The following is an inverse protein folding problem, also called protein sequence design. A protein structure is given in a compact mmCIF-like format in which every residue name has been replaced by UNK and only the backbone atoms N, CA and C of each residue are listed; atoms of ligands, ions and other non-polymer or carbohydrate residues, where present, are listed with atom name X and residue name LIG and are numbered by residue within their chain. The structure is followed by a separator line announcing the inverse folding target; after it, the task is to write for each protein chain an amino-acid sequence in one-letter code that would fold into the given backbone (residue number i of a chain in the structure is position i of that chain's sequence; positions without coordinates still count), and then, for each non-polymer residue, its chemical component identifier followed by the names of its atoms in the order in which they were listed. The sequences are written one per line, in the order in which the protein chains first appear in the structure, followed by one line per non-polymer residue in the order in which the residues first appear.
data_IF_954221348639
#
_entry.id   IF_954221348639
#
_cell.length_a   1.000
_cell.length_b   1.000
_cell.length_c   1.000
_cell.angle_alpha   90.00
_cell.angle_beta   90.00
_cell.angle_gamma   90.00
#
_symmetry.space_group_name_H-M   'P 1'
#
loop_
_entity.id
_entity.type
_entity.pdbx_description
1 polymer ?
#
# COMPACT_ATOMS: atom_id res chain seq x y z
N UNK A 1 -3.57 -8.69 26.48
CA UNK A 1 -5.09 -9.20 26.12
C UNK A 1 -4.07 -9.74 24.84
N UNK A 2 -5.27 -10.31 23.76
CA UNK A 2 -4.60 -10.85 22.62
C UNK A 2 -5.59 -10.26 21.61
N UNK A 3 -4.98 -9.50 20.38
CA UNK A 3 -5.49 -8.74 19.53
C UNK A 3 -6.07 -9.39 18.83
N UNK A 4 -7.50 -9.38 18.84
CA UNK A 4 -8.31 -10.22 17.66
C UNK A 4 -8.95 -8.75 16.71
N UNK A 5 -8.70 -8.29 15.74
CA UNK A 5 -9.17 -6.58 15.82
C UNK A 5 -8.53 -6.93 14.36
N UNK A 6 -7.19 -6.58 14.27
CA UNK A 6 -6.49 -6.00 13.02
C UNK A 6 -6.51 -7.01 11.80
N UNK A 7 -6.07 -8.42 12.57
CA UNK A 7 -5.94 -9.65 11.54
C UNK A 7 -7.10 -10.39 11.29
N UNK A 8 -8.35 -10.12 11.79
CA UNK A 8 -10.14 -10.03 11.06
C UNK A 8 -9.45 -9.39 10.15
N UNK A 9 -9.34 -7.86 10.04
CA UNK A 9 -9.80 -6.94 9.20
C UNK A 9 -8.93 -7.23 8.25
N UNK A 10 -7.55 -7.81 7.90
CA UNK A 10 -6.84 -7.87 7.31
C UNK A 10 -7.04 -9.10 6.55
N UNK A 11 -7.18 -10.33 7.15
CA UNK A 11 -7.77 -11.45 6.24
C UNK A 11 -8.76 -11.03 5.45
N UNK A 12 -10.39 -10.26 6.01
CA UNK A 12 -11.21 -10.12 5.28
C UNK A 12 -11.22 -9.13 3.86
N UNK A 13 -10.23 -7.85 4.11
CA UNK A 13 -9.68 -7.07 3.34
C UNK A 13 -9.01 -8.47 2.14
N UNK A 14 -8.13 -8.98 2.17
CA UNK A 14 -7.36 -9.93 1.39
C UNK A 14 -8.44 -10.41 0.83
N UNK A 15 -9.48 -11.53 1.87
CA UNK A 15 -10.74 -12.55 0.99
C UNK A 15 -11.65 -11.39 -0.05
N UNK A 16 -11.92 -10.28 0.05
CA UNK A 16 -12.48 -9.50 -0.40
C UNK A 16 -11.59 -8.66 -1.47
N UNK A 17 -10.49 -8.10 -1.58
CA UNK A 17 -9.60 -8.59 -2.59
C UNK A 17 -9.79 -9.50 -4.01
N UNK A 18 -9.37 -10.60 -2.88
CA UNK A 18 -9.19 -11.54 -4.23
C UNK A 18 -10.28 -12.00 -4.80
N UNK A 19 -11.49 -11.75 -4.68
CA UNK A 19 -12.98 -12.15 -4.97
C UNK A 19 -12.92 -10.72 -6.19
N UNK A 20 -12.64 -9.51 -5.33
CA UNK A 20 -12.98 -8.44 -6.41
C UNK A 20 -11.78 -8.66 -8.07
N UNK A 21 -10.07 -9.17 -7.60
CA UNK A 21 -9.45 -9.59 -9.12
C UNK A 21 -9.84 -10.84 -9.56
N UNK A 22 -10.90 -11.79 -9.31
CA UNK A 22 -10.92 -13.06 -9.52
C UNK A 22 -10.04 -14.00 -9.67
N UNK A 23 -8.73 -13.72 -8.82
CA UNK A 23 -8.14 -14.84 -8.95
C UNK A 23 -7.01 -14.49 -9.67
N UNK A 24 -6.98 -13.64 -10.02
CA UNK A 24 -5.86 -12.93 -11.59
C UNK A 24 -4.89 -12.51 -10.95
N UNK A 25 -5.01 -12.24 -9.58
CA UNK A 25 -3.52 -11.68 -8.52
C UNK A 25 -3.05 -12.85 -7.50
N UNK A 26 -1.93 -13.19 -7.68
CA UNK A 26 -2.00 -13.97 -6.35
C UNK A 26 -1.34 -12.74 -5.45
N UNK A 27 -1.88 -12.55 -4.00
CA UNK A 27 -1.80 -11.87 -3.18
C UNK A 27 -1.13 -12.60 -1.74
N UNK A 28 -0.08 -11.90 -1.14
CA UNK A 28 0.21 -12.65 0.29
C UNK A 28 0.07 -11.57 1.00
N UNK A 29 -0.57 -11.80 2.29
CA UNK A 29 -0.61 -10.68 2.94
C UNK A 29 0.71 -10.53 3.95
N UNK A 30 1.57 -11.81 4.26
CA UNK A 30 2.91 -11.09 4.30
C UNK A 30 3.31 -12.24 3.62
N UNK A 31 4.29 -11.75 2.97
CA UNK A 31 5.16 -12.55 1.90
C UNK A 31 6.70 -11.77 2.55
N UNK A 32 7.13 -13.04 3.45
CA UNK A 32 7.99 -13.04 4.28
C UNK A 32 9.48 -13.18 3.79
N UNK A 33 9.90 -12.19 4.02
CA UNK A 33 11.40 -12.07 2.77
C UNK A 33 12.33 -13.05 4.03
N UNK A 34 12.24 -14.02 3.81
CA UNK A 34 13.61 -14.89 4.63
C UNK A 34 14.77 -15.03 3.73
N UNK A 35 15.57 -13.95 4.23
CA UNK A 35 17.18 -14.12 4.22
C UNK A 35 17.52 -13.13 5.62
N UNK A 36 18.20 -14.00 6.64
CA UNK A 36 18.89 -13.49 8.04
C UNK A 36 18.13 -12.67 8.76
N UNK A 37 18.76 -11.96 9.50
CA UNK A 37 18.60 -10.54 10.53
C UNK A 37 17.65 -9.63 10.05
N UNK A 38 17.43 -9.66 8.60
CA UNK A 38 17.26 -8.60 7.84
C UNK A 38 15.93 -8.71 7.20
N UNK A 39 15.20 -9.59 7.79
CA UNK A 39 13.73 -10.25 6.70
C UNK A 39 12.70 -9.13 7.02
N UNK A 40 12.30 -8.67 6.11
CA UNK A 40 10.91 -7.57 6.04
C UNK A 40 9.81 -8.88 5.20
N UNK A 41 8.77 -7.58 5.64
CA UNK A 41 7.13 -8.28 5.00
C UNK A 41 6.68 -7.02 4.20
N UNK A 42 6.64 -7.31 3.00
CA UNK A 42 6.00 -6.15 2.14
C UNK A 42 4.26 -6.24 2.15
N UNK A 43 3.88 -5.35 2.35
CA UNK A 43 2.29 -5.49 2.28
C UNK A 43 1.57 -6.30 1.64
N UNK A 44 1.90 -6.12 0.23
CA UNK A 44 0.97 -6.83 -1.00
C UNK A 44 2.13 -6.99 -1.79
N UNK A 45 1.80 -8.24 -2.98
CA UNK A 45 3.04 -8.38 -4.42
C UNK A 45 1.86 -9.04 -5.31
N UNK A 46 2.05 -8.31 -6.05
CA UNK A 46 0.68 -8.62 -7.66
C UNK A 46 2.10 -9.42 -8.35
N UNK A 47 2.55 -10.64 -8.19
CA UNK A 47 3.62 -11.41 -8.45
C UNK A 47 3.94 -11.55 -10.10
N UNK A 48 2.20 -11.87 -10.29
CA UNK A 48 2.30 -11.96 -11.93
C UNK A 48 2.25 -10.49 -12.77
N UNK A 49 2.32 -9.19 -12.14
CA UNK A 49 3.18 -7.96 -12.69
C UNK A 49 3.81 -7.64 -12.31
N UNK A 50 4.60 -8.53 -11.32
CA UNK A 50 5.97 -7.64 -10.24
C UNK A 50 6.18 -6.53 -9.43
N UNK A 51 4.99 -6.33 -9.24
CA UNK A 51 4.01 -5.10 -8.90
C UNK A 51 3.98 -5.16 -7.26
N UNK A 52 4.82 -4.84 -6.49
CA UNK A 52 4.64 -4.64 -5.10
C UNK A 52 3.91 -3.20 -4.43
N UNK A 53 3.32 -3.36 -3.33
CA UNK A 53 2.66 -2.24 -2.40
C UNK A 53 2.96 -2.64 -0.82
N UNK A 54 3.36 -0.80 -0.46
CA UNK A 54 3.36 -0.80 1.28
C UNK A 54 2.09 0.28 1.43
N UNK A 55 1.70 -0.31 2.05
CA UNK A 55 0.90 0.49 2.98
C UNK A 55 0.70 1.30 4.19
N UNK A 56 0.70 2.84 4.23
CA UNK A 56 0.79 3.95 5.19
C UNK A 56 -0.18 4.40 5.63
N UNK A 57 -0.12 4.67 7.40
CA UNK A 57 -1.57 5.30 7.62
C UNK A 57 -0.97 6.94 8.32
N UNK A 58 -1.49 8.10 7.68
CA UNK A 58 -1.60 9.43 8.03
C UNK A 58 0.25 9.81 7.97
N UNK A 59 1.05 9.65 6.87
CA UNK A 59 2.24 9.72 6.56
C UNK A 59 3.41 9.26 7.48
N UNK A 60 3.00 8.07 8.10
CA UNK A 60 3.29 7.44 9.27
C UNK A 60 5.11 7.08 8.57
N UNK A 61 6.38 7.85 9.04
CA UNK A 61 7.59 6.97 8.46
C UNK A 61 7.94 7.06 6.81
N UNK A 62 7.42 7.74 6.44
CA UNK A 62 6.73 7.99 4.64
C UNK A 62 9.18 7.51 4.05
N UNK A 63 9.84 8.30 4.93
CA UNK A 63 10.99 8.36 4.52
C UNK A 63 11.79 6.71 5.13
N UNK A 64 11.30 6.70 6.19
CA UNK A 64 11.60 5.07 6.18
C UNK A 64 11.17 3.50 5.21
N UNK A 65 9.63 3.70 5.35
CA UNK A 65 9.29 2.97 4.44
C UNK A 65 10.24 3.16 2.68
N UNK A 66 10.24 4.22 2.12
CA UNK A 66 10.78 4.77 0.87
C UNK A 66 12.19 4.06 0.96
N UNK A 67 13.31 3.98 2.06
CA UNK A 67 14.51 3.61 2.11
C UNK A 67 14.49 2.02 1.96
N UNK A 68 13.08 1.23 2.24
CA UNK A 68 13.03 0.32 2.29
C UNK A 68 13.28 -0.71 0.68
N UNK A 69 13.02 0.25 -0.63
CA UNK A 69 12.62 0.00 -1.37
C UNK A 69 14.44 0.42 -2.01
N UNK A 70 15.19 1.21 -1.05
CA UNK A 70 16.50 1.56 -1.68
C UNK A 70 17.91 0.37 -1.51
N UNK A 71 19.01 0.22 -2.26
CA UNK A 71 19.98 -0.28 -2.48
C UNK A 71 20.45 -0.51 -0.22
N UNK A 72 20.51 -1.60 -0.01
CA UNK A 72 20.86 -1.80 1.06
C UNK A 72 19.24 -2.01 2.31
N UNK A 73 17.91 -1.54 1.78
CA UNK A 73 17.14 -1.50 2.22
C UNK A 73 16.53 -3.08 1.99
N UNK A 74 15.03 -3.18 3.33
CA UNK A 74 14.66 -4.48 3.70
C UNK A 74 14.00 -5.36 2.09
N UNK A 75 13.47 -4.41 1.21
CA UNK A 75 12.83 -4.90 0.22
C UNK A 75 13.77 -5.00 -1.15
N UNK A 76 14.84 -4.31 -1.12
CA UNK A 76 15.65 -4.18 -2.49
C UNK A 76 15.77 -5.40 -3.16
N UNK A 77 16.19 -6.52 -1.94
CA UNK A 77 16.45 -7.62 -2.97
C UNK A 77 15.09 -8.51 -3.94
N UNK A 78 13.78 -7.96 -3.49
CA UNK A 78 13.10 -8.09 -4.28
C UNK A 78 13.33 -7.61 -5.59
N UNK A 79 13.52 -6.67 -5.68
CA UNK A 79 13.76 -5.46 -6.71
C UNK A 79 15.02 -6.38 -7.50
N UNK A 80 16.04 -6.80 -6.98
CA UNK A 80 17.57 -7.04 -7.61
C UNK A 80 16.86 -8.31 -7.88
N UNK A 81 16.28 -9.44 -7.23
CA UNK A 81 16.09 -10.27 -8.14
C UNK A 81 15.17 -10.74 -8.60
N UNK A 82 14.34 -9.05 -9.35
CA UNK A 82 13.25 -8.90 -10.24
C UNK A 82 12.18 -9.73 -10.07
N UNK A 83 11.70 -10.06 -8.87
CA UNK A 83 10.37 -10.40 -8.22
C UNK A 83 9.26 -8.94 -8.08
N UNK A 84 10.27 -8.07 -7.65
CA UNK A 84 9.08 -6.58 -7.92
C UNK A 84 9.67 -5.87 -8.86
N UNK A 85 9.14 -5.71 -10.01
CA UNK A 85 10.10 -4.68 -11.05
C UNK A 85 9.76 -3.11 -10.71
N UNK A 86 8.38 -3.03 -9.97
CA UNK A 86 7.64 -1.82 -9.77
C UNK A 86 7.13 -1.58 -8.39
N UNK A 87 7.18 -0.61 -7.41
CA UNK A 87 6.45 -0.41 -6.25
C UNK A 87 5.55 0.52 -5.82
N UNK A 88 4.79 0.53 -5.05
CA UNK A 88 3.69 2.16 -5.04
C UNK A 88 3.59 2.01 -3.33
N UNK A 89 3.94 2.79 -2.96
CA UNK A 89 3.33 3.43 -1.46
C UNK A 89 2.30 4.28 -1.45
N UNK A 90 1.47 3.60 -0.83
CA UNK A 90 -0.07 4.37 -0.61
C UNK A 90 -0.24 4.95 1.06
N UNK A 91 -0.28 6.12 0.80
CA UNK A 91 -0.73 6.50 2.06
C UNK A 91 -1.90 7.33 2.39
N UNK A 92 -2.54 6.35 3.34
CA UNK A 92 -3.77 6.53 3.77
C UNK A 92 -3.86 7.77 4.73
N UNK A 93 -4.98 8.67 4.38
CA UNK A 93 -4.48 9.64 5.86
C UNK A 93 -6.14 10.53 5.09
N UNK A 94 -6.78 11.03 6.13
CA UNK A 94 -7.80 12.14 6.24
C UNK A 94 -7.47 13.85 6.03
N UNK A 95 -6.28 14.16 5.86
CA UNK A 95 -5.81 15.01 5.62
C UNK A 95 -4.92 15.38 4.23
N UNK A 96 -5.30 16.58 3.31
CA UNK A 96 -4.25 16.97 2.48
C UNK A 96 -3.28 17.18 3.11
N UNK A 97 -1.96 16.23 2.37
CA UNK A 97 -0.32 16.71 2.33
C UNK A 97 -0.23 18.20 1.57
N UNK A 98 0.56 18.52 2.83
CA UNK A 98 1.27 19.78 2.32
C UNK A 98 2.59 20.03 2.21
N UNK A 99 3.33 18.76 2.12
CA UNK A 99 4.63 18.71 1.93
C UNK A 99 5.16 18.21 0.48
N UNK A 100 5.44 18.54 -0.76
CA UNK A 100 5.84 18.12 -2.06
C UNK A 100 6.80 17.23 -1.30
N UNK A 101 6.77 15.99 -2.50
CA UNK A 101 8.01 15.35 -2.22
C UNK A 101 8.00 14.71 -3.66
N UNK A 102 8.71 15.42 -4.63
CA UNK A 102 9.31 15.09 -6.50
C UNK A 102 9.96 14.23 -6.25
N UNK A 103 11.00 13.75 -5.25
CA UNK A 103 11.81 12.49 -5.14
C UNK A 103 11.16 11.10 -5.13
N UNK A 104 9.94 11.19 -4.67
CA UNK A 104 8.97 9.78 -4.82
C UNK A 104 8.08 10.08 -6.09
N UNK A 105 8.06 10.57 -6.83
CA UNK A 105 7.28 10.81 -7.89
C UNK A 105 6.92 9.34 -8.66
N UNK A 106 5.32 8.82 -8.97
CA UNK A 106 4.67 7.79 -9.70
C UNK A 106 5.50 6.35 -8.38
N UNK A 107 5.88 6.88 -7.12
CA UNK A 107 6.16 5.78 -6.55
C UNK A 107 5.37 5.96 -4.95
N UNK A 108 4.97 7.19 -4.54
CA UNK A 108 4.13 6.97 -3.29
C UNK A 108 2.99 7.95 -3.95
N UNK A 109 1.87 7.81 -3.15
CA UNK A 109 0.47 8.37 -3.49
C UNK A 109 -0.25 8.33 -2.48
N UNK A 110 -1.09 9.87 -2.30
CA UNK A 110 -1.95 9.78 -0.75
C UNK A 110 -3.18 9.44 -1.48
N UNK A 111 -3.56 8.48 -0.56
CA UNK A 111 -5.13 7.90 -0.45
C UNK A 111 -6.11 8.90 0.49
N UNK A 112 -6.42 10.40 0.00
CA UNK A 112 -6.70 11.48 1.28
C UNK A 112 -8.46 10.86 1.18
N UNK A 113 -8.91 10.57 1.80
CA UNK A 113 -10.27 10.40 2.13
C UNK A 113 -11.02 11.48 2.80
N UNK A 114 -12.30 11.79 2.50
CA UNK A 114 -13.13 13.25 2.29
C UNK A 114 -14.84 12.49 3.04
N UNK A 115 -15.66 13.07 3.26
CA UNK A 115 -16.87 13.61 3.76
C UNK A 115 -17.26 11.92 4.55
N UNK A 116 -16.60 11.53 5.56
CA UNK A 116 -16.86 10.16 6.40
C UNK A 116 -16.21 8.72 5.96
N UNK A 117 -14.83 9.00 5.27
CA UNK A 117 -14.64 7.65 4.25
C UNK A 117 -15.15 7.04 2.94
N UNK A 118 -16.41 8.45 2.74
CA UNK A 118 -17.35 8.33 1.82
C UNK A 118 -16.53 8.77 0.24
N UNK A 119 -15.58 9.37 0.41
CA UNK A 119 -14.99 9.62 -0.89
C UNK A 119 -13.47 9.79 -0.54
N UNK A 120 -12.38 9.19 -1.62
CA UNK A 120 -11.36 9.33 -1.77
C UNK A 120 -10.41 9.79 -2.81
N UNK A 121 -9.55 10.84 -2.80
CA UNK A 121 -8.62 11.35 -3.61
C UNK A 121 -7.30 10.98 -3.60
N UNK A 122 -6.74 10.36 -4.74
CA UNK A 122 -5.77 9.82 -4.89
C UNK A 122 -4.60 11.38 -5.28
N UNK A 123 -3.56 11.57 -4.83
CA UNK A 123 -2.85 12.56 -4.70
C UNK A 123 -1.29 12.48 -5.29
N UNK A 124 -0.90 12.90 -5.89
CA UNK A 124 0.21 12.60 -6.57
C UNK A 124 1.65 13.71 -5.63
N UNK A 125 2.75 12.86 -5.42
CA UNK A 125 3.59 13.62 -4.32
C UNK A 125 4.53 15.03 -5.23
N UNK A 126 4.54 14.77 -6.21
CA UNK A 126 5.85 16.07 -6.72
C UNK A 126 4.81 17.52 -6.98
N UNK A 127 3.75 17.58 -7.12
CA UNK A 127 3.02 18.88 -7.09
C UNK A 127 2.02 18.77 -6.28
N UNK A 128 1.12 17.52 -5.69
CA UNK A 128 -0.36 17.54 -4.81
C UNK A 128 -1.30 17.36 -5.49
N UNK A 129 -1.42 17.61 -7.07
CA UNK A 129 -2.50 17.41 -7.76
C UNK A 129 -3.01 15.90 -7.62
N UNK A 130 -4.58 16.26 -7.82
CA UNK A 130 -5.61 14.97 -7.80
C UNK A 130 -5.24 14.46 -9.01
N UNK A 131 -4.71 13.18 -9.49
CA UNK A 131 -4.58 12.46 -9.81
C UNK A 131 -5.76 11.22 -10.44
N UNK A 132 -6.64 10.62 -9.47
CA UNK A 132 -7.93 10.32 -9.12
C UNK A 132 -8.41 10.97 -8.08
N UNK A 133 -10.02 10.70 -7.93
CA UNK A 133 -10.80 10.58 -7.70
C UNK A 133 -12.01 9.73 -7.46
N UNK A 134 -12.64 8.46 -6.50
CA UNK A 134 -13.59 7.73 -6.37
C UNK A 134 -14.56 7.95 -5.44
N UNK A 135 -15.94 7.58 -5.77
CA UNK A 135 -16.90 7.59 -4.60
C UNK A 135 -16.76 6.35 -3.93
N UNK A 136 -16.71 6.04 -2.99
CA UNK A 136 -16.79 4.70 -2.34
C UNK A 136 -18.45 4.65 -1.85
N UNK A 137 -18.78 3.33 -2.64
CA UNK A 137 -19.85 3.02 -2.06
C UNK A 137 -20.35 2.58 -0.44
N UNK A 138 -21.23 3.18 0.09
CA UNK A 138 -21.46 2.30 1.40
C UNK A 138 -21.72 0.67 1.25
N UNK A 139 -21.33 -0.28 1.63
CA UNK A 139 -21.82 -1.65 1.10
C UNK A 139 -23.30 -1.86 2.02
N UNK A 140 -24.25 -1.33 1.69
CA UNK A 140 -25.77 -1.22 1.75
C UNK A 140 -26.68 -2.99 2.16
N UNK A 141 -25.03 -3.94 2.01
CA UNK A 141 -25.50 -4.93 2.75
C UNK A 141 -24.90 -5.28 3.93
N UNK A 142 -25.04 -5.01 5.17
CA UNK A 142 -24.37 -5.84 6.52
C UNK A 142 -25.32 -7.01 6.34
N UNK A 143 -24.08 -7.86 5.76
CA UNK A 143 -24.60 -9.32 6.30
C UNK A 143 -24.64 -9.72 7.66
#
# INVERSE_FOLDING_TARGET
MTFPLEYAFQKEFYRSFYTVVDGSVMISPEYVVKRGKCGGTIDFLVSSKGLGFELLRNRDKIVEHMNRFEVGGAYYHLIDTRVMQKYIVLDFTCMMPHKQRPEYQAHLYHAVFSDGFGNVSIVGTSNLEVVDRFTLLENSDPL
#
